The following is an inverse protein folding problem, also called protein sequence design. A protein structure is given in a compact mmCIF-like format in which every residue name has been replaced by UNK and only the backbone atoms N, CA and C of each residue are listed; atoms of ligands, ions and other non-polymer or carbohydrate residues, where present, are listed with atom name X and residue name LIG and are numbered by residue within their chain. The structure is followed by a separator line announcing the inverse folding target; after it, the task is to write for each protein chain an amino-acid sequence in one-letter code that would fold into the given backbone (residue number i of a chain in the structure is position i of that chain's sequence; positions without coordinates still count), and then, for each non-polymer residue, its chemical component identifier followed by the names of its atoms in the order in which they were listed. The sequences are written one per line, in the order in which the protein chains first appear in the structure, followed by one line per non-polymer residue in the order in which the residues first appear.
data_IF_361405563016
#
_entry.id   IF_361405563016
#
_cell.length_a   1.000
_cell.length_b   1.000
_cell.length_c   1.000
_cell.angle_alpha   90.00
_cell.angle_beta   90.00
_cell.angle_gamma   90.00
#
_symmetry.space_group_name_H-M   'P 1'
#
loop_
_entity.id
_entity.type
_entity.pdbx_description
1 polymer ?
#
# COMPACT_ATOMS: atom_id res chain seq x y z
N UNK A 1 10.74 26.63 21.32
CA UNK A 1 9.85 27.07 21.78
C UNK A 1 10.42 28.06 20.56
N UNK A 2 9.37 29.31 20.31
CA UNK A 2 9.56 30.17 19.54
C UNK A 2 10.03 31.39 20.55
N UNK A 3 10.61 32.10 20.83
CA UNK A 3 11.83 32.96 21.30
C UNK A 3 10.42 34.59 21.34
N UNK A 4 9.94 34.08 22.00
CA UNK A 4 8.66 35.52 22.99
C UNK A 4 9.15 36.90 23.39
N UNK A 5 10.60 37.20 23.46
CA UNK A 5 11.29 38.61 23.90
C UNK A 5 12.62 37.93 23.66
N UNK A 6 13.46 39.44 23.27
CA UNK A 6 14.53 39.55 23.18
C UNK A 6 15.26 40.70 24.57
N UNK A 7 15.87 41.00 24.86
CA UNK A 7 16.60 42.44 25.06
C UNK A 7 17.85 42.99 23.91
N UNK A 8 17.41 44.53 24.33
CA UNK A 8 18.10 45.06 23.51
C UNK A 8 18.81 46.50 24.09
N UNK A 9 19.48 46.43 23.77
CA UNK A 9 20.10 48.01 24.41
C UNK A 9 20.17 49.33 23.43
N UNK A 10 19.48 50.34 23.82
CA UNK A 10 19.69 51.42 22.95
C UNK A 10 20.53 52.32 23.35
N UNK A 11 21.37 52.79 22.16
CA UNK A 11 22.67 53.91 22.31
C UNK A 11 22.39 55.48 21.69
N UNK A 12 22.22 55.92 22.04
CA UNK A 12 22.24 57.51 21.48
C UNK A 12 22.60 57.33 20.60
N UNK A 13 22.19 57.79 19.10
CA UNK A 13 22.25 57.78 17.80
C UNK A 13 23.12 56.66 16.86
N UNK A 14 22.50 55.60 17.35
CA UNK A 14 22.53 53.98 16.79
C UNK A 14 21.89 53.76 16.49
N UNK A 15 21.47 52.78 15.55
CA UNK A 15 20.07 51.56 15.41
C UNK A 15 20.60 50.19 16.16
N UNK A 16 20.05 49.96 17.04
CA UNK A 16 20.14 48.44 17.34
C UNK A 16 18.74 47.29 16.71
N UNK A 17 19.46 46.23 16.24
CA UNK A 17 18.80 45.72 15.60
C UNK A 17 18.62 43.88 16.43
N UNK A 18 17.48 43.66 16.43
CA UNK A 18 16.81 42.06 16.71
C UNK A 18 16.15 41.53 15.70
N UNK A 19 16.50 39.97 16.05
CA UNK A 19 16.12 39.19 14.91
C UNK A 19 15.36 38.19 15.57
N UNK A 20 14.02 38.01 14.92
CA UNK A 20 13.23 36.35 15.71
C UNK A 20 13.41 35.65 14.68
N UNK A 21 13.43 34.50 15.00
CA UNK A 21 13.31 33.16 14.16
C UNK A 21 11.46 32.56 14.36
N UNK A 22 11.35 32.20 13.39
CA UNK A 22 9.84 31.57 13.82
C UNK A 22 10.49 30.19 13.32
N UNK A 23 10.45 28.72 14.34
CA UNK A 23 10.37 27.54 13.38
C UNK A 23 8.90 27.09 13.29
N UNK A 24 9.14 26.50 12.24
CA UNK A 24 7.76 25.66 11.95
C UNK A 24 7.59 24.32 12.53
N UNK A 25 6.13 24.03 13.31
CA UNK A 25 5.48 22.91 14.04
C UNK A 25 5.73 21.85 13.05
N UNK A 26 6.23 20.71 13.98
CA UNK A 26 6.32 19.11 13.28
C UNK A 26 5.52 18.60 13.97
N UNK A 27 4.90 17.22 13.12
CA UNK A 27 4.96 16.25 13.62
C UNK A 27 5.47 14.71 13.16
N UNK A 28 4.54 13.99 13.68
CA UNK A 28 4.91 12.40 12.99
C UNK A 28 3.94 11.61 12.35
N UNK A 29 4.28 10.59 11.45
CA UNK A 29 3.35 9.25 11.19
C UNK A 29 4.39 7.88 11.15
N UNK A 30 3.35 7.11 11.68
CA UNK A 30 3.74 5.73 10.99
C UNK A 30 2.79 5.10 10.83
N UNK A 31 3.58 4.17 9.79
CA UNK A 31 2.71 3.15 8.95
C UNK A 31 3.21 2.23 9.35
N UNK A 32 1.81 1.53 9.42
CA UNK A 32 1.80 -0.43 9.99
C UNK A 32 1.66 -0.80 8.62
N UNK A 33 2.42 -1.86 8.36
CA UNK A 33 2.04 -3.14 6.90
C UNK A 33 1.62 -4.24 7.52
N UNK A 34 1.20 -5.45 7.16
CA UNK A 34 0.42 -6.20 6.64
C UNK A 34 0.85 -6.94 5.81
N UNK A 35 0.77 -8.24 5.47
CA UNK A 35 0.58 -9.04 3.84
C UNK A 35 -0.12 -10.41 4.95
N UNK A 36 -0.92 -11.25 3.71
CA UNK A 36 -1.40 -12.33 3.69
C UNK A 36 -0.10 -13.27 3.50
N UNK A 37 0.97 -12.91 3.19
CA UNK A 37 2.15 -13.98 2.96
C UNK A 37 3.55 -13.71 4.15
N UNK A 38 3.36 -12.63 4.67
CA UNK A 38 3.96 -12.23 6.09
C UNK A 38 4.76 -11.48 5.69
N UNK A 39 4.97 -11.00 4.01
CA UNK A 39 6.24 -9.75 3.83
C UNK A 39 6.04 -8.75 4.05
N UNK A 40 6.44 -8.44 4.86
CA UNK A 40 6.44 -6.63 5.65
C UNK A 40 7.33 -5.93 5.71
N UNK A 41 8.33 -6.57 5.88
CA UNK A 41 9.96 -5.79 5.77
C UNK A 41 9.91 -5.38 4.43
N UNK A 42 10.50 -3.60 4.08
CA UNK A 42 11.89 -3.79 3.36
C UNK A 42 10.42 -2.84 2.24
N UNK A 43 9.06 -2.68 2.46
CA UNK A 43 7.84 -1.99 1.75
C UNK A 43 8.10 -0.62 1.75
N UNK A 44 7.72 0.37 0.84
CA UNK A 44 8.39 2.08 0.53
C UNK A 44 7.10 2.56 0.67
N UNK A 45 6.95 3.53 1.54
CA UNK A 45 5.84 4.03 1.85
C UNK A 45 6.21 5.68 0.95
N UNK A 46 5.30 6.81 0.32
CA UNK A 46 6.00 8.18 0.07
C UNK A 46 4.66 8.90 0.77
N UNK A 47 4.86 9.81 1.24
CA UNK A 47 3.80 10.83 2.10
C UNK A 47 3.77 12.22 1.12
N UNK A 48 3.16 12.97 0.76
CA UNK A 48 2.99 14.56 -0.02
C UNK A 48 1.84 14.87 0.10
N UNK A 49 2.30 16.06 -0.02
CA UNK A 49 1.03 17.16 -0.25
C UNK A 49 1.93 18.50 0.10
N UNK A 50 0.66 19.15 1.08
CA UNK A 50 1.00 20.66 1.34
C UNK A 50 0.93 20.58 2.37
N UNK A 51 2.03 21.52 3.58
CA UNK A 51 1.54 21.64 4.98
C UNK A 51 0.80 22.18 4.93
N UNK A 52 0.25 23.05 6.40
CA UNK A 52 -0.41 24.50 6.70
C UNK A 52 0.25 25.89 6.44
N UNK A 53 1.59 25.42 6.40
CA UNK A 53 2.48 26.78 5.68
C UNK A 53 2.15 26.84 4.27
N UNK A 54 1.74 26.09 3.05
CA UNK A 54 2.04 25.90 1.93
C UNK A 54 2.79 25.34 1.43
N UNK A 55 4.08 24.92 2.20
CA UNK A 55 5.39 24.46 2.06
C UNK A 55 4.75 22.89 1.22
N UNK A 56 6.06 22.27 0.28
CA UNK A 56 5.35 21.00 -0.39
C UNK A 56 6.60 19.99 0.40
N UNK A 57 5.61 18.82 0.59
CA UNK A 57 5.99 17.41 1.68
C UNK A 57 6.11 16.58 0.66
N UNK A 58 7.15 15.56 0.06
CA UNK A 58 7.60 14.89 -0.31
C UNK A 58 8.50 13.49 -0.04
N UNK A 59 8.31 13.01 1.09
CA UNK A 59 8.85 12.21 2.00
C UNK A 59 8.89 10.73 1.63
N UNK A 60 10.01 10.08 1.77
CA UNK A 60 9.58 8.16 1.47
C UNK A 60 9.94 7.57 3.15
N UNK A 61 9.80 6.60 3.54
CA UNK A 61 9.80 5.54 4.28
C UNK A 61 9.63 4.17 4.20
N UNK A 62 10.36 3.41 4.66
CA UNK A 62 10.35 2.08 4.25
C UNK A 62 10.37 1.19 5.54
N UNK A 63 9.87 0.37 5.44
CA UNK A 63 9.28 -0.88 6.71
C UNK A 63 10.25 -1.60 7.22
N UNK A 64 10.38 -1.80 8.29
CA UNK A 64 11.13 -2.66 9.70
C UNK A 64 11.30 -4.03 9.53
N UNK A 65 11.66 -4.80 10.08
CA UNK A 65 11.10 -5.99 10.38
C UNK A 65 10.15 -6.11 11.56
N UNK A 66 9.37 -5.36 11.76
CA UNK A 66 7.87 -5.73 12.57
C UNK A 66 6.71 -4.92 11.37
N UNK A 67 7.53 -4.50 10.50
CA UNK A 67 6.59 -3.83 9.48
C UNK A 67 5.92 -2.22 9.83
N UNK A 68 6.73 -1.59 10.46
CA UNK A 68 6.53 0.01 10.76
C UNK A 68 7.55 0.56 9.70
N UNK A 69 6.80 1.47 9.13
CA UNK A 69 7.61 2.76 8.14
C UNK A 69 7.06 4.05 9.00
N UNK A 70 8.37 4.84 9.44
CA UNK A 70 8.18 5.69 10.00
C UNK A 70 8.77 7.22 9.52
N UNK A 71 7.78 8.37 9.37
CA UNK A 71 7.77 9.59 8.68
C UNK A 71 8.24 10.52 9.92
N UNK A 72 9.66 11.52 10.05
CA UNK A 72 9.65 11.85 11.46
C UNK A 72 9.72 13.40 10.84
N UNK A 73 9.71 14.18 11.73
CA UNK A 73 9.65 15.90 11.81
C UNK A 73 9.02 16.58 10.34
N UNK A 74 8.15 15.57 10.03
CA UNK A 74 6.90 16.18 9.26
C UNK A 74 6.16 17.51 9.53
N UNK A 75 6.00 18.17 8.08
CA UNK A 75 5.54 20.06 8.56
C UNK A 75 3.79 19.14 9.21
N UNK A 76 3.22 20.06 10.02
CA UNK A 76 2.08 19.86 10.17
C UNK A 76 0.96 20.47 9.42
N UNK A 77 -0.12 19.74 8.97
CA UNK A 77 -0.89 20.48 8.12
C UNK A 77 -1.74 18.91 7.32
N UNK A 78 -2.09 19.17 6.28
CA UNK A 78 -2.21 17.74 5.27
C UNK A 78 -3.76 19.03 5.13
N UNK A 79 -4.70 18.00 4.37
CA UNK A 79 -4.30 16.30 4.19
C UNK A 79 -3.23 16.09 3.32
N UNK A 80 -2.24 14.99 3.69
CA UNK A 80 -1.19 14.84 2.76
C UNK A 80 -1.97 13.59 2.29
N UNK A 81 -1.52 12.72 1.26
CA UNK A 81 -1.81 11.14 0.78
C UNK A 81 -0.41 10.56 1.09
N UNK A 82 -0.51 9.26 1.49
CA UNK A 82 0.34 8.19 1.83
C UNK A 82 0.12 6.87 1.28
N UNK A 83 0.97 6.55 0.60
CA UNK A 83 0.40 5.19 -0.45
C UNK A 83 1.56 4.57 -0.55
N UNK A 84 1.95 3.32 -1.02
CA UNK A 84 2.49 2.13 -0.86
C UNK A 84 3.26 2.21 -2.54
N UNK A 85 4.55 2.57 -2.20
CA UNK A 85 5.17 2.62 -3.88
C UNK A 85 5.65 1.60 -4.27
N UNK A 86 5.88 0.83 -5.14
CA UNK A 86 7.12 0.25 -5.83
C UNK A 86 6.35 -1.64 -5.26
N UNK A 87 4.93 -1.60 -5.14
CA UNK A 87 4.08 -2.66 -5.04
C UNK A 87 4.50 -3.83 -5.35
N UNK A 88 4.88 -4.98 -4.97
CA UNK A 88 5.16 -6.12 -5.94
C UNK A 88 4.15 -6.87 -6.62
N UNK A 89 4.48 -7.54 -7.95
CA UNK A 89 3.28 -7.65 -9.01
C UNK A 89 2.56 -8.83 -8.21
N UNK A 90 3.06 -9.61 -7.58
CA UNK A 90 2.14 -10.46 -6.72
C UNK A 90 0.97 -9.69 -5.59
N UNK A 91 0.79 -8.43 -5.62
CA UNK A 91 -0.09 -8.43 -4.66
C UNK A 91 -1.44 -7.05 -5.44
N UNK A 92 -2.46 -7.24 -5.06
CA UNK A 92 -3.09 -5.88 -5.17
C UNK A 92 -2.26 -4.81 -4.85
N UNK A 93 -2.37 -4.08 -5.72
CA UNK A 93 -2.33 -2.75 -4.92
C UNK A 93 -3.17 -1.83 -4.38
N UNK A 94 -2.93 -1.22 -2.97
CA UNK A 94 -3.80 -0.64 -1.75
C UNK A 94 -3.78 0.23 -2.25
N UNK A 95 -4.96 1.10 -2.11
CA UNK A 95 -5.41 2.38 -2.36
C UNK A 95 -4.57 2.99 -1.44
N UNK A 96 -4.79 4.76 -2.15
CA UNK A 96 -3.70 5.35 -1.58
C UNK A 96 -4.93 6.30 -0.54
N UNK A 97 -4.35 6.44 1.15
CA UNK A 97 -5.00 6.96 2.27
C UNK A 97 -4.24 8.73 2.39
N UNK A 98 -5.67 9.45 3.08
CA UNK A 98 -5.57 10.30 3.32
C UNK A 98 -5.47 10.66 4.93
N UNK A 99 -4.08 11.39 5.46
CA UNK A 99 -3.38 11.57 6.74
C UNK A 99 -3.43 13.12 7.33
N UNK A 100 -3.64 14.12 8.33
CA UNK A 100 -3.07 15.00 8.42
C UNK A 100 -2.21 14.86 9.80
N UNK A 101 -1.22 16.16 9.41
CA UNK A 101 0.04 15.61 10.78
C UNK A 101 -0.61 16.52 11.77
N UNK A 102 -0.39 16.45 12.90
CA UNK A 102 -0.74 17.52 14.19
C UNK A 102 0.95 17.84 15.30
N UNK A 103 1.02 18.75 15.43
CA UNK A 103 2.08 19.29 15.87
C UNK A 103 2.34 18.15 17.40
N UNK A 104 3.46 17.60 17.69
CA UNK A 104 4.26 17.00 18.64
C UNK A 104 3.44 15.84 19.14
N UNK A 105 2.84 14.89 17.71
CA UNK A 105 1.67 13.93 17.27
C UNK A 105 2.34 13.03 16.50
N UNK A 106 1.80 11.74 16.85
CA UNK A 106 2.23 10.42 15.70
C UNK A 106 0.65 10.25 15.35
N UNK A 107 0.72 10.98 13.81
CA UNK A 107 -0.61 9.82 13.43
C UNK A 107 -0.38 8.64 12.96
N UNK A 108 -0.97 7.75 12.82
CA UNK A 108 -1.14 6.38 12.25
C UNK A 108 -1.75 5.86 11.26
N UNK A 109 -1.23 4.71 10.38
CA UNK A 109 -2.24 4.05 9.35
C UNK A 109 -1.65 2.97 9.16
N UNK A 110 -2.96 2.01 8.31
CA UNK A 110 -2.22 0.79 8.07
C UNK A 110 -2.47 0.42 6.66
N UNK A 111 -1.46 -0.49 5.74
CA UNK A 111 -1.77 -1.05 5.06
C UNK A 111 -1.52 -2.41 5.17
N UNK A 112 -2.80 -3.37 4.43
CA UNK A 112 -2.44 -4.79 4.11
C UNK A 112 -2.32 -4.96 2.63
N UNK A 113 -1.45 -5.68 1.96
CA UNK A 113 -1.32 -6.05 1.01
C UNK A 113 -2.01 -7.75 0.73
N UNK A 114 -2.87 -7.68 -0.06
CA UNK A 114 -3.54 -8.84 -0.60
C UNK A 114 -3.10 -9.58 -2.04
N UNK A 115 -2.34 -10.73 -1.84
CA UNK A 115 -2.86 -11.59 -2.91
C UNK A 115 -3.40 -11.63 -4.02
N UNK A 116 -3.00 -11.36 -5.39
CA UNK A 116 -4.03 -11.75 -6.55
C UNK A 116 -4.00 -13.22 -6.47
N UNK A 117 -5.67 -13.74 -7.17
CA UNK A 117 -5.66 -14.89 -6.72
C UNK A 117 -6.50 -15.12 -8.38
N UNK A 118 -6.52 -16.12 -9.02
CA UNK A 118 -7.22 -16.56 -9.78
C UNK A 118 -7.69 -17.64 -10.24
N UNK A 119 -9.14 -17.75 -10.86
CA UNK A 119 -9.44 -19.42 -10.79
C UNK A 119 -9.37 -20.03 -12.42
N UNK A 120 -9.64 -21.32 -12.75
CA UNK A 120 -9.41 -21.97 -14.14
C UNK A 120 -10.75 -22.21 -14.26
N UNK A 121 -11.72 -22.39 -15.20
CA UNK A 121 -12.39 -22.29 -15.52
C UNK A 121 -12.29 -23.07 -16.98
N UNK A 122 -12.77 -24.28 -17.29
CA UNK A 122 -12.79 -25.30 -18.17
C UNK A 122 -13.72 -25.69 -18.70
N UNK A 123 -14.18 -25.99 -20.06
CA UNK A 123 -15.07 -26.28 -20.86
C UNK A 123 -14.62 -27.38 -21.78
N UNK A 124 -15.09 -28.65 -21.69
CA UNK A 124 -15.06 -29.36 -22.50
C UNK A 124 -16.19 -29.32 -23.81
N UNK A 125 -15.64 -29.31 -25.19
CA UNK A 125 -16.83 -29.47 -25.83
C UNK A 125 -16.01 -30.67 -27.21
N UNK A 126 -17.06 -31.30 -27.94
CA UNK A 126 -17.01 -32.04 -28.92
C UNK A 126 -16.19 -31.39 -29.71
N UNK A 127 -15.10 -32.15 -30.56
CA UNK A 127 -14.86 -31.59 -31.58
C UNK A 127 -15.59 -31.23 -32.89
N UNK A 128 -16.09 -31.93 -33.41
CA UNK A 128 -17.10 -31.93 -34.81
C UNK A 128 -18.31 -31.26 -34.38
N UNK A 129 -19.10 -30.74 -33.27
CA UNK A 129 -20.11 -29.89 -33.65
C UNK A 129 -19.99 -28.73 -32.65
N UNK A 130 -18.76 -28.40 -31.66
CA UNK A 130 -18.08 -27.75 -31.36
C UNK A 130 -18.90 -27.09 -29.69
N UNK A 131 -19.78 -27.92 -29.46
CA UNK A 131 -20.42 -27.64 -28.29
C UNK A 131 -20.67 -28.97 -27.93
N UNK A 132 -21.24 -28.82 -25.99
CA UNK A 132 -20.87 -29.82 -24.72
C UNK A 132 -21.92 -30.91 -25.36
N UNK A 133 -22.04 -31.30 -26.74
CA UNK A 133 -22.93 -32.18 -27.42
C UNK A 133 -22.32 -33.30 -28.23
N UNK A 134 -22.03 -34.70 -28.34
CA UNK A 134 -21.55 -35.99 -29.08
C UNK A 134 -21.48 -37.07 -28.54
N UNK A 135 -21.04 -38.44 -29.17
CA UNK A 135 -21.07 -39.69 -28.84
C UNK A 135 -19.98 -39.69 -27.55
N UNK A 136 -19.26 -38.53 -26.96
CA UNK A 136 -18.27 -39.13 -25.62
C UNK A 136 -18.89 -38.16 -24.54
N UNK A 137 -18.96 -38.69 -23.58
CA UNK A 137 -19.24 -38.30 -22.32
C UNK A 137 -18.82 -37.09 -22.21
N UNK A 138 -19.41 -35.66 -21.79
CA UNK A 138 -18.94 -34.57 -21.35
C UNK A 138 -18.74 -34.83 -19.95
N UNK A 139 -19.60 -35.05 -19.30
CA UNK A 139 -19.22 -35.25 -17.64
C UNK A 139 -17.83 -36.30 -17.04
N UNK A 140 -17.86 -35.94 -15.96
CA UNK A 140 -16.43 -37.09 -15.43
C UNK A 140 -15.12 -36.56 -15.89
N UNK A 141 -14.90 -36.05 -17.30
CA UNK A 141 -13.73 -35.49 -18.15
C UNK A 141 -12.77 -35.19 -16.82
N UNK A 142 -11.70 -35.87 -16.68
CA UNK A 142 -10.70 -35.56 -15.76
C UNK A 142 -9.47 -34.57 -15.66
N UNK A 143 -9.10 -33.41 -15.19
CA UNK A 143 -8.20 -32.38 -15.69
C UNK A 143 -7.52 -32.27 -14.23
N UNK A 144 -6.11 -32.13 -14.36
CA UNK A 144 -4.73 -32.25 -13.75
C UNK A 144 -4.60 -30.29 -13.45
N UNK A 145 -4.71 -29.85 -12.37
CA UNK A 145 -4.11 -28.71 -12.44
C UNK A 145 -2.12 -28.81 -12.32
N UNK A 146 -1.75 -28.11 -12.56
CA UNK A 146 -0.21 -28.24 -12.26
C UNK A 146 0.53 -26.96 -12.03
N UNK A 147 1.62 -26.69 -11.20
CA UNK A 147 2.42 -25.60 -11.02
C UNK A 147 3.71 -26.13 -10.44
N UNK A 148 4.93 -25.63 -11.80
CA UNK A 148 6.05 -26.05 -12.05
C UNK A 148 5.84 -27.82 -12.35
N UNK A 149 5.34 -28.34 -13.16
CA UNK A 149 5.31 -29.52 -13.03
C UNK A 149 4.65 -30.77 -12.62
N UNK A 150 4.69 -29.93 -11.28
CA UNK A 150 4.13 -30.34 -10.04
C UNK A 150 2.29 -30.97 -10.26
N UNK A 151 1.89 -31.85 -9.82
CA UNK A 151 0.17 -31.75 -9.82
C UNK A 151 -0.60 -30.92 -8.44
N UNK A 152 -0.97 -30.40 -8.30
CA UNK A 152 -1.03 -29.44 -7.40
C UNK A 152 -3.04 -30.17 -7.31
N UNK A 153 -4.06 -30.31 -8.25
CA UNK A 153 -5.17 -30.50 -7.74
C UNK A 153 -5.83 -30.99 -9.06
N UNK A 154 -7.00 -32.04 -8.75
CA UNK A 154 -7.90 -32.85 -10.03
C UNK A 154 -9.39 -32.33 -9.38
N UNK A 155 -9.66 -32.06 -11.20
CA UNK A 155 -11.20 -31.74 -11.38
C UNK A 155 -12.24 -32.94 -11.87
N UNK A 156 -13.02 -32.40 -12.42
CA UNK A 156 -13.88 -33.31 -12.69
C UNK A 156 -14.92 -32.41 -13.54
N UNK A 157 -15.33 -32.76 -15.17
CA UNK A 157 -16.29 -31.42 -15.42
C UNK A 157 -17.86 -31.97 -14.76
N UNK A 158 -18.73 -31.44 -15.02
CA UNK A 158 -20.22 -31.43 -14.94
C UNK A 158 -21.10 -32.11 -15.95
N UNK A 159 -21.92 -32.38 -15.68
CA UNK A 159 -23.22 -32.71 -17.17
C UNK A 159 -22.99 -31.91 -18.10
N UNK A 160 -22.62 -30.57 -18.22
CA UNK A 160 -22.46 -29.29 -18.91
C UNK A 160 -20.81 -29.27 -19.79
N UNK A 161 -19.99 -30.40 -19.49
CA UNK A 161 -18.63 -30.16 -19.84
C UNK A 161 -17.80 -29.47 -19.12
N UNK A 162 -18.25 -28.67 -18.03
CA UNK A 162 -17.52 -27.52 -17.28
C UNK A 162 -17.03 -28.14 -16.10
N UNK A 163 -15.71 -27.09 -15.26
CA UNK A 163 -15.57 -27.08 -13.99
C UNK A 163 -15.24 -25.72 -14.03
N UNK A 164 -15.01 -25.18 -12.67
CA UNK A 164 -14.32 -24.28 -12.11
C UNK A 164 -13.63 -24.56 -11.21
N UNK A 165 -12.25 -23.77 -10.95
CA UNK A 165 -11.34 -24.25 -9.89
C UNK A 165 -11.68 -23.62 -8.76
N UNK A 166 -10.75 -24.02 -7.08
CA UNK A 166 -10.77 -23.20 -6.35
C UNK A 166 -10.03 -21.97 -6.77
N UNK A 167 -9.85 -20.82 -5.71
CA UNK A 167 -8.60 -19.71 -5.56
C UNK A 167 -7.46 -20.41 -5.91
N UNK A 168 -6.52 -19.52 -6.56
CA UNK A 168 -4.67 -19.73 -6.56
C UNK A 168 -4.23 -18.65 -6.66
N UNK A 169 -2.94 -18.86 -5.86
CA UNK A 169 -2.05 -17.76 -6.03
C UNK A 169 -0.73 -17.84 -7.00
#
# INVERSE_FOLDING_TARGET
TPQTSQQVTIVGGQTSTVTFNNVLKRGALEVTKTSEDGFVEGVKFRLYGKSLSGLSVDEYAVTDSTGVAKFRNVLIGGPYTIEEVDTAIRYVIPDPQSVSIQWNRVAERSFANILKKFTVTVTKTDAETGTPQGDATLSGAKYGIYKGGKLVDVYYTDANGQFTSKEYI
#
